data_IF_665325935034
#
_entry.id   IF_665325935034
#
_cell.length_a   1.000
_cell.length_b   1.000
_cell.length_c   1.000
_cell.angle_alpha   90.00
_cell.angle_beta   90.00
_cell.angle_gamma   90.00
#
_symmetry.space_group_name_H-M   'P 1'
#
loop_
_entity.id
_entity.type
_entity.pdbx_description
1 polymer ?
#
# COMPACT_ATOMS: atom_id res chain seq x y z
N UNK A 1 22.07 -17.82 -21.53
CA UNK A 1 22.18 -16.33 -21.68
C UNK A 1 20.70 -15.87 -21.25
N UNK A 2 20.57 -15.56 -20.13
CA UNK A 2 19.07 -15.38 -19.30
C UNK A 2 19.17 -13.71 -19.80
N UNK A 3 18.31 -13.46 -20.42
CA UNK A 3 17.91 -11.91 -20.95
C UNK A 3 17.06 -11.53 -19.67
N UNK A 4 17.91 -10.85 -18.74
CA UNK A 4 17.43 -10.08 -17.82
C UNK A 4 16.67 -9.09 -18.55
N UNK A 5 15.25 -9.24 -18.15
CA UNK A 5 13.89 -8.64 -18.93
C UNK A 5 14.09 -7.72 -17.45
N UNK A 6 14.29 -6.36 -18.04
CA UNK A 6 14.81 -4.98 -17.18
C UNK A 6 13.22 -4.67 -16.44
N UNK A 7 13.50 -4.21 -14.92
CA UNK A 7 11.92 -4.18 -14.39
C UNK A 7 11.63 -3.22 -14.78
N UNK A 8 10.17 -2.94 -15.51
CA UNK A 8 9.74 -1.59 -15.94
C UNK A 8 9.41 -0.44 -15.29
N UNK A 9 9.88 0.85 -15.32
CA UNK A 9 10.12 1.85 -14.75
C UNK A 9 8.40 2.11 -13.84
N UNK A 10 8.71 2.57 -12.91
CA UNK A 10 7.27 2.46 -11.94
C UNK A 10 6.01 3.82 -12.32
N UNK A 11 6.32 4.38 -13.35
CA UNK A 11 5.42 5.51 -13.80
C UNK A 11 4.40 4.46 -14.90
N UNK A 12 5.28 3.86 -15.66
CA UNK A 12 4.57 2.34 -16.30
C UNK A 12 3.78 1.21 -15.88
N UNK A 13 3.91 0.86 -14.86
CA UNK A 13 3.74 0.06 -13.31
C UNK A 13 2.22 0.72 -13.12
N UNK A 14 2.35 2.09 -12.54
CA UNK A 14 1.22 2.68 -12.28
C UNK A 14 0.22 3.34 -13.41
N UNK A 15 0.54 3.42 -14.22
CA UNK A 15 -0.28 3.78 -15.64
C UNK A 15 -1.25 2.52 -16.14
N UNK A 16 -0.50 1.13 -15.63
CA UNK A 16 -0.92 0.05 -16.16
C UNK A 16 -2.19 -0.72 -14.90
N UNK A 17 -1.81 -0.52 -13.80
CA UNK A 17 -2.75 -0.24 -12.65
C UNK A 17 -4.19 0.51 -12.38
N UNK A 18 -3.54 1.50 -12.71
CA UNK A 18 -4.89 2.89 -13.09
C UNK A 18 -5.90 2.33 -14.18
N UNK A 19 -4.60 2.19 -15.45
CA UNK A 19 -5.33 1.84 -16.95
C UNK A 19 -6.80 1.60 -16.53
N UNK A 20 -7.70 2.35 -17.11
CA UNK A 20 -9.18 1.92 -17.24
C UNK A 20 -9.42 2.14 -18.82
N UNK A 21 -8.71 1.06 -19.89
CA UNK A 21 -9.03 0.81 -21.01
C UNK A 21 -10.99 0.55 -21.10
N UNK A 22 -11.63 1.67 -21.39
CA UNK A 22 -12.79 1.40 -20.87
C UNK A 22 -13.76 1.92 -22.54
N UNK A 23 -13.33 0.97 -23.46
CA UNK A 23 -13.41 0.70 -24.61
C UNK A 23 -15.16 0.18 -24.42
N UNK A 24 -15.98 1.59 -24.01
CA UNK A 24 -17.48 1.02 -23.86
C UNK A 24 -17.89 1.72 -25.60
N UNK A 25 -17.46 0.88 -26.10
CA UNK A 25 -17.83 0.53 -27.72
C UNK A 25 -19.69 0.07 -27.28
N UNK A 26 -20.53 0.52 -27.82
CA UNK A 26 -21.70 -0.18 -27.65
C UNK A 26 -22.11 -1.47 -28.05
N UNK A 27 -22.56 -2.17 -26.71
CA UNK A 27 -22.95 -3.27 -27.19
C UNK A 27 -22.24 -4.50 -27.62
N UNK A 28 -21.16 -4.52 -28.43
CA UNK A 28 -20.00 -5.42 -28.81
C UNK A 28 -18.84 -6.09 -27.90
N UNK A 29 -18.78 -6.91 -27.16
CA UNK A 29 -17.55 -7.65 -26.32
C UNK A 29 -16.76 -7.62 -27.60
N UNK A 30 -15.35 -6.98 -27.63
CA UNK A 30 -14.40 -6.69 -28.59
C UNK A 30 -13.43 -7.19 -27.67
N UNK A 31 -13.45 -8.75 -27.47
CA UNK A 31 -12.18 -9.01 -27.21
C UNK A 31 -10.71 -8.80 -27.14
N UNK A 32 -10.40 -7.43 -27.00
CA UNK A 32 -8.93 -7.41 -27.25
C UNK A 32 -8.81 -8.16 -26.63
N UNK A 33 -7.94 -9.32 -26.85
CA UNK A 33 -7.03 -10.77 -26.80
C UNK A 33 -5.91 -9.93 -25.95
N UNK A 34 -5.10 -9.01 -26.16
CA UNK A 34 -3.51 -8.78 -25.77
C UNK A 34 -3.70 -7.81 -24.48
N UNK A 35 -4.51 -7.20 -24.17
CA UNK A 35 -4.13 -6.33 -22.94
C UNK A 35 -4.61 -6.86 -21.99
N UNK A 36 -3.84 -7.26 -20.91
CA UNK A 36 -3.72 -7.56 -19.19
C UNK A 36 -4.34 -6.53 -18.49
N UNK A 37 -5.49 -6.85 -17.90
CA UNK A 37 -6.71 -5.89 -17.10
C UNK A 37 -5.75 -5.28 -16.13
N UNK A 38 -5.86 -4.06 -15.92
CA UNK A 38 -5.17 -3.44 -14.67
C UNK A 38 -5.90 -3.61 -13.91
N UNK A 39 -5.46 -3.21 -12.31
CA UNK A 39 -5.03 -3.95 -11.37
C UNK A 39 -6.99 -3.86 -10.87
N UNK A 40 -6.83 -1.75 -11.31
CA UNK A 40 -8.14 -1.04 -10.48
C UNK A 40 -9.44 -2.17 -11.31
N UNK A 41 -9.15 -2.33 -12.54
CA UNK A 41 -10.13 -3.52 -13.34
C UNK A 41 -10.76 -4.90 -13.11
N UNK A 42 -9.37 -5.45 -12.61
CA UNK A 42 -9.85 -6.59 -12.00
C UNK A 42 -10.32 -6.95 -10.51
N UNK A 43 -10.41 -5.80 -9.79
CA UNK A 43 -10.94 -5.13 -8.58
C UNK A 43 -12.32 -5.14 -8.67
N UNK A 44 -12.80 -4.19 -9.96
CA UNK A 44 -14.23 -3.75 -10.14
C UNK A 44 -15.05 -4.76 -10.46
N UNK A 45 -14.34 -6.28 -11.20
CA UNK A 45 -15.01 -7.87 -11.19
C UNK A 45 -14.84 -8.34 -10.45
N UNK A 46 -14.98 -8.10 -9.20
CA UNK A 46 -14.78 -8.96 -7.70
C UNK A 46 -16.33 -8.75 -7.21
N UNK A 47 -16.44 -9.34 -6.08
CA UNK A 47 -17.49 -9.30 -5.02
C UNK A 47 -17.36 -8.29 -4.31
N UNK A 48 -19.13 -7.62 -4.14
CA UNK A 48 -19.34 -6.02 -3.49
C UNK A 48 -17.93 -5.75 -2.62
N UNK A 49 -17.15 -6.85 -1.60
CA UNK A 49 -16.52 -6.04 -0.69
C UNK A 49 -14.95 -5.87 -1.17
N UNK A 50 -14.33 -6.21 -2.16
CA UNK A 50 -13.11 -5.93 -3.10
C UNK A 50 -13.54 -4.78 -3.73
N UNK A 51 -14.88 -4.59 -4.34
CA UNK A 51 -15.02 -3.04 -5.06
C UNK A 51 -15.06 -1.93 -4.35
N UNK A 52 -15.32 -2.50 -2.84
CA UNK A 52 -15.51 -1.44 -1.76
C UNK A 52 -14.32 -0.34 -1.37
N UNK A 53 -12.92 -1.74 -1.79
CA UNK A 53 -11.69 -1.29 -2.01
C UNK A 53 -11.03 -0.46 -2.59
N UNK A 54 -11.73 0.15 -4.03
CA UNK A 54 -11.11 0.35 -4.80
C UNK A 54 -10.95 1.86 -5.09
N UNK A 55 -11.85 2.99 -3.77
CA UNK A 55 -11.22 4.07 -3.49
C UNK A 55 -9.39 4.04 -2.61
N UNK A 56 -9.46 3.61 -2.11
CA UNK A 56 -8.26 3.49 -1.30
C UNK A 56 -7.07 3.01 -2.21
N UNK A 57 -7.40 2.36 -2.89
CA UNK A 57 -6.51 1.58 -4.13
C UNK A 57 -5.85 2.62 -4.96
N UNK A 58 -7.34 3.31 -5.52
CA UNK A 58 -6.65 4.89 -6.44
C UNK A 58 -6.24 5.32 -5.49
N UNK A 59 -6.47 5.44 -4.09
CA UNK A 59 -5.76 7.16 -4.09
C UNK A 59 -4.11 6.33 -3.85
N UNK A 60 -4.25 5.66 -3.31
CA UNK A 60 -2.39 4.91 -3.01
C UNK A 60 -1.76 4.78 -4.26
N UNK A 61 -2.50 4.72 -5.19
CA UNK A 61 -1.83 4.77 -6.75
C UNK A 61 -1.53 6.24 -7.06
N UNK A 62 -2.68 7.07 -6.62
CA UNK A 62 -2.46 8.90 -7.04
C UNK A 62 -1.33 9.09 -6.57
N UNK A 63 -1.09 8.87 -5.04
CA UNK A 63 -0.48 9.42 -3.96
C UNK A 63 1.34 8.39 -4.28
N UNK A 64 1.18 7.84 -4.75
CA UNK A 64 2.72 7.20 -5.63
C UNK A 64 2.93 7.80 -6.97
N UNK A 65 2.01 8.43 -7.99
CA UNK A 65 2.16 8.76 -8.91
C UNK A 65 2.90 10.40 -8.91
N UNK A 66 1.73 10.97 -7.65
CA UNK A 66 1.79 12.60 -7.38
C UNK A 66 3.33 12.61 -6.59
N UNK A 67 4.42 11.29 -6.31
CA UNK A 67 5.00 11.75 -5.63
C UNK A 67 6.22 11.41 -6.11
N UNK A 68 5.76 10.42 -6.99
CA UNK A 68 7.29 9.60 -8.09
C UNK A 68 8.14 10.78 -8.63
N UNK A 69 7.57 11.83 -9.09
CA UNK A 69 8.45 13.03 -9.83
C UNK A 69 9.33 13.98 -8.81
N UNK A 70 8.60 14.00 -7.25
CA UNK A 70 9.39 14.64 -5.92
C UNK A 70 9.85 14.04 -5.16
N UNK A 71 10.21 12.97 -5.00
CA UNK A 71 10.65 12.03 -3.81
C UNK A 71 12.24 11.15 -4.90
N UNK A 72 13.00 11.26 -4.06
CA UNK A 72 14.12 10.25 -4.75
C UNK A 72 13.81 8.84 -4.50
N UNK A 73 13.74 8.06 -5.50
CA UNK A 73 13.91 6.71 -5.80
C UNK A 73 15.21 6.02 -5.20
N UNK A 74 15.75 5.00 -4.45
CA UNK A 74 16.46 3.69 -4.23
C UNK A 74 16.56 2.81 -4.34
N UNK A 75 16.99 2.15 -5.10
CA UNK A 75 17.27 0.66 -5.25
C UNK A 75 17.94 -0.24 -4.33
N UNK A 76 16.99 -0.92 -3.55
CA UNK A 76 17.82 -1.94 -2.87
C UNK A 76 17.45 -3.17 -2.91
N UNK A 77 18.16 -3.73 -1.94
CA UNK A 77 18.25 -5.52 -1.81
C UNK A 77 17.51 -5.65 -1.44
N UNK A 78 16.49 -7.14 -1.81
CA UNK A 78 15.56 -7.35 -0.58
C UNK A 78 15.71 -7.79 0.34
N UNK A 79 14.89 -7.48 2.06
CA UNK A 79 15.40 -7.98 3.18
C UNK A 79 16.00 -6.76 3.51
N UNK A 80 16.65 -5.84 2.57
CA UNK A 80 16.81 -4.54 3.89
C UNK A 80 15.73 -3.58 4.58
N UNK A 81 16.45 -3.25 5.38
CA UNK A 81 15.48 -2.23 6.40
C UNK A 81 15.36 -1.04 5.76
N UNK A 82 14.10 -0.74 5.77
CA UNK A 82 13.35 0.81 5.11
C UNK A 82 14.12 2.15 6.40
N UNK A 83 14.80 2.75 5.50
CA UNK A 83 15.28 4.38 6.71
C UNK A 83 13.64 5.20 6.48
N UNK A 84 13.28 5.61 7.85
CA UNK A 84 12.41 6.48 7.34
C UNK A 84 12.62 8.08 7.54
N UNK A 85 13.04 7.98 5.94
CA UNK A 85 13.26 9.55 5.11
C UNK A 85 12.44 9.40 3.87
N UNK A 86 11.74 10.31 3.48
CA UNK A 86 11.08 11.06 2.40
C UNK A 86 11.46 10.34 1.14
N UNK A 87 11.00 9.22 0.55
CA UNK A 87 11.68 8.64 -0.49
C UNK A 87 10.96 7.60 -0.98
N UNK A 88 11.17 7.19 -2.33
CA UNK A 88 10.72 5.96 -2.58
C UNK A 88 11.25 4.84 -2.67
N UNK A 89 11.39 3.62 -1.80
CA UNK A 89 12.62 2.57 -1.49
C UNK A 89 11.94 0.83 -2.49
N UNK A 90 12.72 0.49 -3.44
CA UNK A 90 12.32 -0.76 -4.54
C UNK A 90 13.15 -1.47 -4.40
N UNK A 91 12.75 -2.72 -4.27
CA UNK A 91 13.29 -3.74 -4.54
C UNK A 91 12.92 -4.58 -5.75
N UNK A 92 13.38 -5.97 -5.76
CA UNK A 92 12.88 -6.45 -6.93
C UNK A 92 11.40 -7.47 -6.30
N UNK A 93 11.15 -7.31 -5.83
CA UNK A 93 9.29 -7.70 -5.15
C UNK A 93 8.61 -6.91 -4.66
N UNK A 94 9.37 -5.49 -3.89
CA UNK A 94 8.48 -4.68 -3.30
C UNK A 94 8.91 -2.86 -3.39
N UNK A 95 7.97 -2.49 -3.28
CA UNK A 95 7.97 -0.85 -3.25
C UNK A 95 7.23 -0.43 -2.21
N UNK A 96 7.92 0.66 -1.52
CA UNK A 96 7.33 1.86 -0.46
C UNK A 96 7.67 2.76 -0.35
N UNK A 97 6.75 3.78 -0.97
CA UNK A 97 6.52 4.98 -0.86
C UNK A 97 6.59 5.80 0.98
N UNK A 98 7.63 6.60 1.40
CA UNK A 98 7.64 7.31 2.38
C UNK A 98 7.35 8.50 2.14
N UNK A 99 6.61 9.32 2.17
CA UNK A 99 5.18 10.37 1.80
C UNK A 99 5.80 11.08 2.88
N UNK A 100 5.96 12.07 3.37
CA UNK A 100 6.71 13.34 3.98
C UNK A 100 5.29 13.60 4.38
N UNK A 101 4.37 13.94 5.84
CA UNK A 101 2.82 14.54 6.00
C UNK A 101 3.28 15.64 6.93
N UNK A 102 2.38 16.87 6.91
CA UNK A 102 3.07 17.74 8.03
C UNK A 102 1.71 17.43 8.56
N UNK A 103 1.92 18.44 10.36
CA UNK A 103 0.38 18.27 10.92
C UNK A 103 -0.71 18.64 10.62
N UNK A 104 -1.68 18.13 10.47
CA UNK A 104 -2.99 18.47 9.82
C UNK A 104 -3.49 18.14 8.57
N UNK A 105 -2.38 17.68 8.07
CA UNK A 105 -2.76 17.54 6.33
C UNK A 105 -2.71 15.68 6.33
N UNK A 106 -2.86 15.06 7.27
CA UNK A 106 -3.09 13.63 6.88
C UNK A 106 -4.26 12.86 6.07
N UNK A 107 -5.46 13.46 6.86
CA UNK A 107 -6.64 12.83 6.12
C UNK A 107 -7.10 13.81 4.91
N UNK A 108 -6.50 14.97 4.56
CA UNK A 108 -6.54 16.14 3.42
C UNK A 108 -5.86 14.96 2.56
N UNK A 109 -4.73 14.44 2.89
CA UNK A 109 -3.35 13.85 1.79
C UNK A 109 -4.19 12.09 0.94
N UNK A 110 -4.38 11.64 2.53
CA UNK A 110 -4.69 10.16 2.52
C UNK A 110 -6.59 9.81 3.02
N UNK A 111 -6.96 10.40 2.25
CA UNK A 111 -8.41 10.41 3.44
C UNK A 111 -9.06 8.79 3.57
N UNK A 112 -8.86 8.54 2.32
CA UNK A 112 -9.76 6.57 2.18
C UNK A 112 -8.86 6.02 3.04
N UNK A 113 -7.18 6.26 2.90
CA UNK A 113 -6.47 5.40 4.31
C UNK A 113 -6.58 5.35 5.37
N UNK A 114 -7.63 7.16 5.79
CA UNK A 114 -7.37 7.30 7.46
C UNK A 114 -8.85 7.38 7.82
N UNK A 115 -9.76 6.78 7.38
CA UNK A 115 -10.98 6.57 7.74
C UNK A 115 -11.80 5.59 8.46
N UNK A 116 -9.76 4.96 8.81
CA UNK A 116 -10.12 3.81 9.74
C UNK A 116 -9.68 4.51 11.03
N UNK A 117 -8.88 5.42 11.21
CA UNK A 117 -8.01 5.92 12.38
C UNK A 117 -9.07 6.39 13.18
N UNK A 118 -8.39 5.95 14.66
CA UNK A 118 -9.67 5.81 15.47
C UNK A 118 -9.24 7.04 16.32
N UNK A 119 -8.21 7.59 16.19
CA UNK A 119 -7.44 8.84 17.21
C UNK A 119 -7.54 10.07 16.05
N UNK A 120 -8.10 11.10 16.51
CA UNK A 120 -8.00 12.68 16.13
C UNK A 120 -6.62 13.49 16.91
N UNK A 121 -6.34 12.86 17.50
CA UNK A 121 -4.94 13.09 18.39
C UNK A 121 -3.59 12.82 17.13
N UNK A 122 -4.20 12.04 16.55
CA UNK A 122 -3.27 11.37 14.94
C UNK A 122 -2.70 11.89 13.74
N UNK A 123 -4.17 12.44 13.40
CA UNK A 123 -4.71 13.60 12.28
C UNK A 123 -3.59 14.82 12.78
N UNK A 124 -3.77 14.90 13.89
CA UNK A 124 -2.92 16.88 13.95
C UNK A 124 -1.23 15.90 13.83
N UNK A 125 -0.81 15.47 13.65
CA UNK A 125 0.80 14.62 14.10
C UNK A 125 1.54 15.10 12.55
N UNK A 126 2.45 15.82 12.53
CA UNK A 126 3.32 15.22 11.22
C UNK A 126 4.21 14.32 11.99
N UNK A 127 4.47 13.87 10.05
CA UNK A 127 4.85 12.12 9.87
C UNK A 127 5.61 11.70 8.35
N UNK A 128 5.37 10.34 8.94
CA UNK A 128 5.97 9.62 7.36
C UNK A 128 4.80 9.14 7.57
N UNK A 129 3.66 8.87 6.00
CA UNK A 129 3.16 7.46 5.75
C UNK A 129 3.80 6.97 4.63
N UNK A 130 4.00 5.55 4.94
CA UNK A 130 4.21 4.50 4.11
C UNK A 130 3.44 3.89 3.75
N UNK A 131 3.20 3.84 2.09
CA UNK A 131 2.45 3.13 1.09
C UNK A 131 3.35 1.90 0.54
N UNK A 132 2.87 0.74 0.85
CA UNK A 132 3.62 -0.44 0.58
C UNK A 132 3.19 -1.20 -0.75
N UNK A 133 3.70 -1.42 -1.49
CA UNK A 133 3.10 -2.71 -2.67
C UNK A 133 4.13 -3.77 -3.34
N UNK A 134 3.35 -4.54 -3.61
CA UNK A 134 3.81 -6.13 -4.08
C UNK A 134 4.53 -5.75 -5.27
N UNK A 135 5.31 -5.87 -6.08
CA UNK A 135 5.81 -6.47 -7.51
C UNK A 135 5.52 -7.73 -7.80
N UNK A 136 4.50 -7.99 -8.73
CA UNK A 136 3.93 -9.64 -8.79
C UNK A 136 4.50 -9.89 -10.26
N UNK A 137 5.07 -10.97 -10.89
CA UNK A 137 4.44 -11.34 -12.35
C UNK A 137 3.25 -12.24 -12.06
N UNK A 138 2.41 -11.71 -13.67
CA UNK A 138 1.56 -12.25 -13.49
C UNK A 138 1.78 -12.70 -15.43
N UNK A 139 1.38 -13.89 -15.75
CA UNK A 139 1.71 -14.45 -17.51
C UNK A 139 2.57 -13.81 -18.08
N UNK A 140 3.84 -13.36 -17.31
CA UNK A 140 4.85 -12.95 -17.82
C UNK A 140 5.05 -11.60 -17.48
N UNK A 141 4.33 -10.62 -17.11
CA UNK A 141 3.71 -9.12 -17.32
C UNK A 141 3.75 -9.11 -15.43
N UNK A 142 4.58 -7.78 -15.60
CA UNK A 142 4.88 -7.23 -13.76
C UNK A 142 3.71 -6.37 -13.63
N UNK A 143 3.25 -6.25 -12.27
CA UNK A 143 2.05 -5.92 -11.78
C UNK A 143 2.60 -5.18 -10.53
N UNK A 144 2.09 -3.59 -10.33
CA UNK A 144 2.66 -3.70 -9.06
C UNK A 144 1.10 -3.39 -8.45
N UNK A 145 1.06 -3.58 -6.73
CA UNK A 145 -0.08 -4.11 -6.12
C UNK A 145 -0.15 -3.19 -5.05
N UNK A 146 -1.07 -2.84 -4.69
CA UNK A 146 -1.21 -2.12 -3.27
C UNK A 146 -1.19 -3.11 -1.93
N UNK A 147 -0.50 -3.11 -1.03
CA UNK A 147 -1.00 -3.63 0.15
C UNK A 147 -2.35 -3.12 0.95
N UNK A 148 -2.57 -4.04 1.59
CA UNK A 148 -3.91 -4.09 2.64
C UNK A 148 -4.11 -3.50 3.65
N UNK A 149 -2.45 -2.82 4.07
CA UNK A 149 -2.06 -2.27 4.94
C UNK A 149 -0.66 -1.08 4.92
N UNK A 150 -0.68 0.06 5.57
CA UNK A 150 -0.38 0.85 5.48
C UNK A 150 0.57 1.32 6.73
N UNK A 151 1.64 2.64 6.92
CA UNK A 151 1.92 2.88 8.15
C UNK A 151 1.81 4.17 8.30
N UNK A 152 1.17 4.91 9.45
CA UNK A 152 1.94 6.03 9.48
C UNK A 152 2.98 6.24 10.54
N UNK A 153 4.18 6.79 10.75
CA UNK A 153 5.28 7.03 11.37
C UNK A 153 5.47 8.67 12.60
N UNK A 154 4.75 8.44 13.25
CA UNK A 154 4.27 9.81 14.20
C UNK A 154 5.79 10.45 14.10
N UNK A 155 6.06 11.60 13.88
CA UNK A 155 7.39 12.36 13.17
C UNK A 155 8.45 11.60 13.64
N UNK A 156 8.46 11.10 12.38
CA UNK A 156 9.53 10.17 11.71
C UNK A 156 9.60 9.11 12.62
N UNK A 157 9.62 8.44 13.69
CA UNK A 157 9.95 7.57 14.49
C UNK A 157 9.57 6.30 14.19
N UNK A 158 10.56 5.41 14.37
CA UNK A 158 10.04 4.34 14.28
C UNK A 158 9.56 3.60 15.46
N UNK A 159 9.56 4.34 16.84
CA UNK A 159 8.96 4.21 18.08
C UNK A 159 7.47 4.64 18.28
N UNK A 160 6.71 5.01 17.00
CA UNK A 160 5.42 5.25 16.92
C UNK A 160 4.61 4.92 15.45
N UNK A 161 4.90 3.49 15.08
CA UNK A 161 4.31 3.12 13.93
C UNK A 161 3.21 3.10 14.25
N UNK A 162 2.36 3.69 13.41
CA UNK A 162 0.51 3.67 13.48
C UNK A 162 0.12 2.73 12.46
N UNK A 163 -0.62 1.43 11.85
CA UNK A 163 -0.80 0.79 11.48
C UNK A 163 -2.23 1.44 10.96
N UNK A 164 -2.46 1.62 9.62
CA UNK A 164 -3.13 1.82 8.48
C UNK A 164 -4.23 0.52 7.92
N UNK A 165 -5.31 0.63 8.38
CA UNK A 165 -6.48 -0.61 7.50
C UNK A 165 -6.50 0.12 6.29
N UNK A 166 -6.20 -0.28 5.16
CA UNK A 166 -6.62 0.25 3.49
C UNK A 166 -7.39 -0.42 3.22
N UNK A 167 -6.97 -1.78 2.43
CA UNK A 167 -8.34 -2.63 1.98
C UNK A 167 -8.86 -3.38 3.05
N UNK A 168 -9.66 -3.24 2.94
CA UNK A 168 -10.78 -3.74 4.29
C UNK A 168 -11.49 -5.06 3.62
N UNK A 169 -11.63 -5.41 2.23
CA UNK A 169 -11.70 -6.72 2.15
C UNK A 169 -11.32 -7.82 2.59
N UNK A 170 -10.29 -7.76 3.02
CA UNK A 170 -9.15 -8.56 3.91
C UNK A 170 -9.59 -9.31 4.87
N UNK A 171 -10.50 -8.50 5.75
CA UNK A 171 -11.27 -8.62 6.83
C UNK A 171 -12.37 -10.05 6.65
N UNK A 172 -12.25 -10.02 5.07
CA UNK A 172 -13.28 -11.37 5.58
C UNK A 172 -13.11 -12.49 5.51
N UNK A 173 -11.50 -12.62 5.71
CA UNK A 173 -10.81 -14.12 5.44
C UNK A 173 -10.72 -14.01 6.94
N UNK A 174 -10.36 -15.22 7.50
CA UNK A 174 -10.90 -16.11 8.81
C UNK A 174 -9.35 -15.08 9.58
N UNK A 175 -8.38 -15.42 8.74
CA UNK A 175 -6.93 -15.18 9.02
C UNK A 175 -6.73 -14.01 9.42
N UNK A 176 -7.68 -13.11 9.32
CA UNK A 176 -7.49 -11.52 9.87
C UNK A 176 -8.61 -11.06 10.47
N UNK A 177 -9.55 -12.10 11.03
CA UNK A 177 -10.77 -11.78 11.60
C UNK A 177 -11.01 -11.30 12.87
N UNK A 178 -9.89 -11.27 13.53
CA UNK A 178 -9.56 -10.96 15.44
C UNK A 178 -8.36 -9.76 15.67
N UNK A 179 -7.48 -9.98 14.96
CA UNK A 179 -6.49 -8.44 15.29
C UNK A 179 -5.57 -8.25 14.20
N UNK A 180 -6.25 -7.78 13.46
CA UNK A 180 -5.58 -7.44 11.96
C UNK A 180 -4.11 -6.46 12.16
N UNK A 181 -4.54 -5.51 13.47
CA UNK A 181 -3.31 -4.82 13.73
C UNK A 181 -1.66 -6.06 14.01
N UNK A 182 -1.82 -6.68 14.41
CA UNK A 182 -0.85 -7.83 14.61
C UNK A 182 -0.05 -8.12 13.26
N UNK A 183 -1.18 -8.61 11.98
CA UNK A 183 -0.77 -9.44 11.42
C UNK A 183 -0.58 -8.01 10.15
N UNK A 184 -0.70 -7.19 10.20
CA UNK A 184 -0.18 -5.94 9.57
C UNK A 184 0.95 -5.47 9.91
N UNK A 185 1.35 -5.40 11.07
CA UNK A 185 2.86 -5.19 11.39
C UNK A 185 3.87 -6.15 11.15
N UNK A 186 3.61 -7.48 10.95
CA UNK A 186 4.01 -8.41 10.55
C UNK A 186 4.58 -8.42 9.06
N UNK A 187 3.40 -7.79 8.38
CA UNK A 187 3.08 -7.42 6.96
C UNK A 187 4.20 -6.40 6.70
N UNK A 188 4.26 -5.44 7.52
CA UNK A 188 5.08 -4.24 6.76
C UNK A 188 6.45 -4.44 7.59
N UNK A 189 6.85 -5.56 8.30
CA UNK A 189 7.74 -5.80 8.70
C UNK A 189 8.66 -6.42 7.41
N UNK A 190 8.27 -7.48 6.93
CA UNK A 190 8.17 -7.87 5.18
C UNK A 190 8.59 -7.30 4.23
N UNK A 191 8.25 -6.03 4.55
CA UNK A 191 8.78 -4.96 3.67
C UNK A 191 9.71 -4.07 4.21
N UNK A 192 9.94 -3.91 4.63
CA UNK A 192 11.72 -3.55 5.79
C UNK A 192 11.06 -2.53 6.24
N UNK A 193 9.89 -2.47 6.80
CA UNK A 193 9.68 -0.90 7.44
C UNK A 193 9.95 -1.47 9.33
N UNK A 194 10.36 -0.73 9.93
CA UNK A 194 10.34 -0.52 11.41
C UNK A 194 9.17 -0.72 12.24
N UNK A 195 8.48 -2.06 12.82
CA UNK A 195 7.28 -2.17 13.70
C UNK A 195 7.95 -2.95 14.91
N UNK A 196 8.91 -2.80 15.40
CA UNK A 196 9.47 -3.98 16.53
C UNK A 196 8.85 -3.35 17.77
N UNK A 197 8.76 -2.04 17.47
CA UNK A 197 8.13 -1.30 19.29
C UNK A 197 6.48 -1.66 19.15
N UNK A 198 5.83 -1.15 17.89
CA UNK A 198 4.82 -1.55 17.92
C UNK A 198 3.97 -3.17 18.01
N UNK A 199 4.85 -4.21 17.20
CA UNK A 199 4.61 -4.97 17.60
C UNK A 199 4.88 -5.63 19.45
N UNK A 200 6.23 -5.10 20.05
CA UNK A 200 6.18 -5.11 21.79
C UNK A 200 4.75 -4.64 21.91
N UNK A 201 4.14 -3.36 21.94
CA UNK A 201 2.78 -2.68 22.71
C UNK A 201 1.70 -3.71 22.17
N UNK A 202 1.34 -4.09 21.26
CA UNK A 202 0.48 -4.84 21.05
C UNK A 202 0.38 -6.31 21.85
N UNK A 203 1.51 -7.15 22.11
CA UNK A 203 1.53 -8.45 23.24
C UNK A 203 1.38 -7.57 24.34
N UNK A 204 1.59 -6.55 25.26
CA UNK A 204 1.66 -6.31 25.98
C UNK A 204 -0.16 -5.89 26.39
N UNK A 205 -0.80 -6.03 25.57
CA UNK A 205 -1.97 -4.91 25.87
C UNK A 205 -2.44 -6.58 25.19
N UNK A 206 -2.38 -7.71 24.63
CA UNK A 206 -3.10 -8.92 24.91
C UNK A 206 -2.99 -9.53 26.46
N UNK A 207 -1.48 -9.12 26.89
CA UNK A 207 -2.09 -9.80 28.12
C UNK A 207 -2.29 -9.26 29.37
N UNK A 208 -3.19 -8.06 29.06
CA UNK A 208 -4.27 -7.41 30.10
C UNK A 208 -5.43 -7.70 29.96
N UNK A 209 -5.95 -8.03 31.27
CA UNK A 209 -7.70 -8.55 31.06
C UNK A 209 -8.13 -7.83 31.41
N UNK A 210 -9.27 -7.67 30.38
CA UNK A 210 -10.13 -6.18 30.05
C UNK A 210 -10.70 -6.09 31.46
N UNK A 211 -10.63 -5.43 31.90
CA UNK A 211 -10.91 -4.64 32.99
C UNK A 211 -12.68 -3.96 33.18
#
# INVERSE_FOLDING_TARGET
MESSKKTPPLEALIERAISSDFDVLDDEVVSDNDSTPGFVRVMARKNRQVRNDIPVAFEMYSLLSHFLPHLPVTEAQQGTAVELVPGIVRTGTTVVALIPVAAGELEAIAFWLTDAMQSPQMEQRAGLLALPYSLEAHDGTSHLLPEWCSAFYVNRSAEHCVPLLGLRSVLQDDQFGGDWVSVALERLAAFGLPTETATRATAHRADKPSS
#
